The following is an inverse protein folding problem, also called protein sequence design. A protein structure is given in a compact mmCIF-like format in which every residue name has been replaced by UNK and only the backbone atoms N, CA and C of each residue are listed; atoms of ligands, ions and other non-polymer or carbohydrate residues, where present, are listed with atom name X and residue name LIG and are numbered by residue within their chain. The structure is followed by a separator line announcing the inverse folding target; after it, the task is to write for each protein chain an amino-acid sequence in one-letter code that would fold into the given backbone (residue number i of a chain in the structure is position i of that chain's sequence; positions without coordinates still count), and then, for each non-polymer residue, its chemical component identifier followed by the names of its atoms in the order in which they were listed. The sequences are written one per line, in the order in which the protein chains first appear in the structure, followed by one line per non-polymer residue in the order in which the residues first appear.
data_IF_074660729906
#
_entry.id   IF_074660729906
#
_cell.length_a   1.000
_cell.length_b   1.000
_cell.length_c   1.000
_cell.angle_alpha   90.00
_cell.angle_beta   90.00
_cell.angle_gamma   90.00
#
_symmetry.space_group_name_H-M   'P 1'
#
loop_
_entity.id
_entity.type
_entity.pdbx_description
1 polymer ?
#
# COMPACT_ATOMS: atom_id res chain seq x y z
N UNK A 1 12.29 26.56 18.02
CA UNK A 1 11.94 26.69 16.50
C UNK A 1 12.06 25.15 15.68
N UNK A 2 10.73 24.30 16.01
CA UNK A 2 10.20 22.96 15.63
C UNK A 2 10.89 22.34 15.00
N UNK A 3 11.62 21.47 14.20
CA UNK A 3 11.95 20.55 13.25
C UNK A 3 10.76 20.56 12.25
N UNK A 4 10.52 20.97 10.95
CA UNK A 4 9.77 21.40 10.12
C UNK A 4 9.45 19.69 9.43
N UNK A 5 8.05 18.88 9.86
CA UNK A 5 7.51 17.76 9.28
C UNK A 5 7.53 16.95 8.05
N UNK A 6 8.99 18.17 7.11
CA UNK A 6 8.72 18.53 5.64
C UNK A 6 9.46 17.51 4.77
N UNK A 7 9.91 16.19 5.56
CA UNK A 7 10.13 15.03 4.63
C UNK A 7 10.18 13.48 5.39
N UNK A 8 9.23 13.13 5.79
CA UNK A 8 8.31 12.37 6.34
C UNK A 8 7.46 11.46 4.36
N UNK A 9 8.93 10.52 4.03
CA UNK A 9 8.72 9.29 3.45
C UNK A 9 7.49 8.55 3.43
N UNK A 10 6.69 9.09 2.62
CA UNK A 10 5.26 7.86 2.80
C UNK A 10 5.92 6.44 2.12
N UNK A 11 5.52 5.17 2.73
CA UNK A 11 5.93 4.13 1.83
C UNK A 11 4.79 3.28 1.56
N UNK A 12 4.84 3.26 -0.10
CA UNK A 12 3.44 2.99 -0.80
C UNK A 12 4.06 1.74 -1.38
N UNK A 13 3.07 1.18 -1.43
CA UNK A 13 2.92 -0.21 -2.73
C UNK A 13 2.00 0.28 -3.31
N UNK A 14 2.19 0.49 -4.77
CA UNK A 14 1.60 0.69 -6.10
C UNK A 14 1.93 -0.78 -7.11
N UNK A 15 0.27 -0.77 -7.54
CA UNK A 15 -0.22 -1.78 -8.51
C UNK A 15 -0.03 -1.51 -10.26
N UNK A 16 1.39 -1.76 -10.71
CA UNK A 16 1.86 -1.21 -12.09
C UNK A 16 1.10 -1.84 -13.02
N UNK A 17 0.79 -1.30 -14.19
CA UNK A 17 0.24 -2.04 -15.00
C UNK A 17 -1.44 -1.90 -15.18
N UNK A 18 -2.20 -0.65 -14.43
CA UNK A 18 -2.65 0.10 -14.93
C UNK A 18 -2.14 1.54 -15.40
N UNK A 19 -2.66 2.57 -15.99
CA UNK A 19 -2.44 4.00 -16.12
C UNK A 19 -1.58 4.31 -15.07
N UNK A 20 -1.20 5.28 -15.19
CA UNK A 20 -0.41 6.05 -13.85
C UNK A 20 -1.63 6.69 -12.66
N UNK A 21 -2.67 6.13 -12.51
CA UNK A 21 -3.79 6.25 -11.65
C UNK A 21 -4.13 4.45 -11.27
N UNK A 22 -2.87 3.77 -11.40
CA UNK A 22 -3.29 2.52 -10.24
C UNK A 22 -3.44 2.70 -8.83
N UNK A 23 -4.06 1.67 -8.21
CA UNK A 23 -4.19 1.88 -6.60
C UNK A 23 -3.28 1.89 -5.87
N UNK A 24 -3.37 3.12 -5.08
CA UNK A 24 -2.08 2.96 -3.91
C UNK A 24 -1.99 2.21 -2.70
N UNK A 25 -1.20 2.01 -1.68
CA UNK A 25 -1.23 0.88 -1.02
C UNK A 25 -0.52 1.58 0.09
N UNK A 26 -0.35 2.80 1.03
CA UNK A 26 0.15 3.39 2.11
C UNK A 26 0.18 2.97 3.48
N UNK A 27 1.82 2.96 3.87
CA UNK A 27 2.03 2.41 4.58
C UNK A 27 1.81 0.56 5.05
N UNK A 28 2.01 0.00 3.91
CA UNK A 28 2.08 -1.22 3.35
C UNK A 28 2.34 -2.45 4.86
N UNK A 29 2.05 -2.79 5.70
CA UNK A 29 2.34 -4.15 6.04
C UNK A 29 2.46 -5.88 5.51
N UNK A 30 3.02 -6.06 5.28
CA UNK A 30 2.58 -7.49 5.54
C UNK A 30 2.31 -8.95 6.49
N UNK A 31 1.17 -9.05 6.67
CA UNK A 31 0.69 -10.06 7.32
C UNK A 31 0.63 -11.23 6.96
N UNK A 32 0.90 -11.77 6.20
CA UNK A 32 0.70 -13.15 5.99
C UNK A 32 1.84 -13.55 4.33
N UNK A 33 2.97 -14.69 4.49
CA UNK A 33 2.85 -15.08 3.45
C UNK A 33 2.84 -16.90 3.83
N UNK A 34 2.41 -17.27 2.48
CA UNK A 34 1.85 -18.83 3.19
C UNK A 34 1.61 -19.39 1.91
N UNK A 35 2.72 -20.47 1.28
CA UNK A 35 3.19 -20.96 0.11
C UNK A 35 3.14 -19.98 -1.24
N UNK A 36 2.54 -19.65 -2.03
CA UNK A 36 2.87 -18.72 -3.46
C UNK A 36 1.83 -17.73 -2.99
N UNK A 37 1.42 -17.33 -1.82
CA UNK A 37 0.38 -16.09 -1.55
C UNK A 37 1.03 -14.96 -0.40
N UNK A 38 0.71 -13.86 -0.80
CA UNK A 38 1.21 -12.92 -0.15
C UNK A 38 0.10 -11.46 0.36
N UNK A 39 -0.11 -11.81 1.92
CA UNK A 39 -0.98 -10.28 2.57
C UNK A 39 -0.87 -9.15 2.82
N UNK A 40 -1.37 -8.02 2.28
CA UNK A 40 -0.19 -6.63 2.26
C UNK A 40 -1.88 -5.92 3.20
N UNK A 41 -1.69 -5.50 4.64
CA UNK A 41 -2.66 -4.63 4.84
C UNK A 41 -1.82 -2.89 4.80
N UNK A 42 -2.85 -1.84 4.36
CA UNK A 42 -2.49 -0.88 4.01
C UNK A 42 -3.64 0.50 4.33
N UNK A 43 -3.42 1.34 4.03
CA UNK A 43 -4.49 2.55 3.28
C UNK A 43 -4.42 2.90 2.39
N UNK A 44 -5.43 2.81 2.05
CA UNK A 44 -5.83 3.59 0.74
C UNK A 44 -7.06 4.73 0.97
N UNK A 45 -6.99 5.80 -0.34
CA UNK A 45 -7.32 6.69 -0.28
C UNK A 45 -8.66 6.88 -1.41
N UNK A 46 -10.12 6.37 -0.33
CA UNK A 46 -11.36 6.02 -1.38
C UNK A 46 -11.99 7.46 -1.21
N UNK A 47 -12.48 8.07 -2.50
CA UNK A 47 -12.97 9.53 -2.68
C UNK A 47 -12.49 10.69 -1.26
N UNK A 48 -13.32 10.81 -0.76
CA UNK A 48 -12.84 11.81 0.50
C UNK A 48 -12.23 11.18 1.89
N UNK A 49 -12.36 9.71 2.05
CA UNK A 49 -12.01 8.88 3.07
C UNK A 49 -10.85 7.91 3.45
N UNK A 50 -10.11 7.70 4.46
CA UNK A 50 -9.04 7.06 4.32
C UNK A 50 -10.02 5.41 4.92
N UNK A 51 -9.41 4.16 4.25
CA UNK A 51 -10.10 2.83 4.79
C UNK A 51 -8.38 1.89 4.91
N UNK A 52 -9.38 0.87 5.39
CA UNK A 52 -7.98 -0.10 5.84
C UNK A 52 -8.44 -1.06 4.51
N UNK A 53 -7.30 -1.37 3.95
CA UNK A 53 -7.22 -2.28 2.67
C UNK A 53 -6.38 -3.97 2.94
N UNK A 54 -7.08 -4.72 2.85
CA UNK A 54 -6.01 -5.97 2.69
C UNK A 54 -5.83 -6.03 0.82
N UNK A 55 -4.44 -6.52 0.65
CA UNK A 55 -4.33 -7.00 -0.78
C UNK A 55 -4.16 -8.40 -0.57
N UNK A 56 -4.45 -9.25 -1.21
CA UNK A 56 -4.48 -10.94 -1.17
C UNK A 56 -3.52 -11.12 -2.79
N UNK A 57 -2.20 -11.63 -3.09
CA UNK A 57 -1.60 -11.34 -4.30
C UNK A 57 -1.03 -12.69 -4.18
N UNK A 58 -1.47 -13.54 -5.57
CA UNK A 58 -0.88 -14.40 -5.83
C UNK A 58 0.85 -14.17 -6.17
N UNK A 59 2.26 -15.28 -5.93
CA UNK A 59 3.20 -14.83 -6.78
C UNK A 59 3.38 -15.68 -7.30
N UNK A 60 3.85 -15.09 -9.08
CA UNK A 60 3.75 -15.62 -10.15
C UNK A 60 5.47 -16.08 -10.42
N UNK A 61 5.27 -17.56 -10.88
CA UNK A 61 6.84 -17.80 -10.98
C UNK A 61 7.38 -17.55 -12.28
#
# INVERSE_FOLDING_TARGET
MRKSTEDRMVVVLFLGGSDENGPYLYEPRVTSVLGDEIRVVGLEKHEQAWVLQEWQMEILK
#
